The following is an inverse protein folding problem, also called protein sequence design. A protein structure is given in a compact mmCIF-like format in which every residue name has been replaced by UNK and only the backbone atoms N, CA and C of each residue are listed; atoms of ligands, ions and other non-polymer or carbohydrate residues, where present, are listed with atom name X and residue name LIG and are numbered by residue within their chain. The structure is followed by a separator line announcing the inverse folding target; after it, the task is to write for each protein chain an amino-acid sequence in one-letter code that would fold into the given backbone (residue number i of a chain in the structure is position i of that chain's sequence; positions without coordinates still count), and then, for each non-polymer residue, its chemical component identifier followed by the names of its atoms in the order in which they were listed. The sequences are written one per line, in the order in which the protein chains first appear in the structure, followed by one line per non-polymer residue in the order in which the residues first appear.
data_IF_190791845490
#
_entry.id   IF_190791845490
#
_cell.length_a   1.000
_cell.length_b   1.000
_cell.length_c   1.000
_cell.angle_alpha   90.00
_cell.angle_beta   90.00
_cell.angle_gamma   90.00
#
_symmetry.space_group_name_H-M   'P 1'
#
loop_
_entity.id
_entity.type
_entity.pdbx_description
1 polymer ?
#
# COMPACT_ATOMS: atom_id res chain seq x y z
N UNK A 1 -9.54 12.19 13.11
CA UNK A 1 -8.91 11.07 12.18
C UNK A 1 -8.78 9.47 12.82
N UNK A 2 -9.72 8.67 12.24
CA UNK A 2 -9.55 7.08 12.63
C UNK A 2 -8.19 6.66 11.25
N UNK A 3 -7.18 6.79 12.00
CA UNK A 3 -6.43 5.92 11.30
C UNK A 3 -6.82 4.18 10.38
N UNK A 4 -7.07 3.23 11.87
CA UNK A 4 -7.31 2.27 11.80
C UNK A 4 -8.52 1.93 11.11
N UNK A 5 -9.36 2.73 10.84
CA UNK A 5 -10.55 2.68 10.21
C UNK A 5 -10.17 3.22 8.47
N UNK A 6 -9.68 4.01 8.14
CA UNK A 6 -9.17 4.35 7.15
C UNK A 6 -7.95 3.44 6.31
N UNK A 7 -7.16 2.72 7.24
CA UNK A 7 -6.29 1.80 7.01
C UNK A 7 -7.63 0.20 7.07
N UNK A 8 -8.48 0.01 7.24
CA UNK A 8 -8.95 -1.16 7.15
C UNK A 8 -9.98 -1.66 5.73
N UNK A 9 -10.02 0.09 5.50
CA UNK A 9 -11.21 0.58 4.52
C UNK A 9 -9.93 0.28 3.33
N UNK A 10 -8.52 0.63 3.35
CA UNK A 10 -7.68 0.51 2.23
C UNK A 10 -7.01 -0.80 2.13
N UNK A 11 -7.32 -1.42 3.21
CA UNK A 11 -6.53 -2.74 2.92
C UNK A 11 -8.05 -3.79 2.95
N UNK A 12 -8.68 -3.59 2.57
CA UNK A 12 -10.52 -4.00 2.00
C UNK A 12 -10.12 -4.00 0.13
N UNK A 13 -9.99 -2.75 0.09
CA UNK A 13 -9.75 -1.85 -1.38
C UNK A 13 -8.80 -2.77 -1.79
N UNK A 14 -7.37 -3.32 -1.43
CA UNK A 14 -6.60 -3.81 -1.54
C UNK A 14 -7.31 -5.44 -1.92
N UNK A 15 -7.57 -5.82 -1.22
CA UNK A 15 -7.75 -7.56 -1.23
C UNK A 15 -8.79 -7.79 -2.29
N UNK A 16 -9.76 -6.73 -2.47
CA UNK A 16 -10.59 -6.74 -3.56
C UNK A 16 -10.11 -6.58 -4.82
N UNK A 17 -9.01 -5.67 -4.89
CA UNK A 17 -8.59 -5.33 -6.17
C UNK A 17 -7.47 -6.50 -6.74
N UNK A 18 -7.02 -7.03 -5.81
CA UNK A 18 -5.97 -8.57 -5.77
C UNK A 18 -7.02 -9.58 -6.64
N UNK A 19 -7.96 -9.73 -5.74
CA UNK A 19 -8.84 -11.48 -6.40
C UNK A 19 -9.61 -10.59 -7.59
N UNK A 20 -9.93 -9.45 -7.88
CA UNK A 20 -10.54 -8.98 -9.17
C UNK A 20 -9.41 -9.27 -10.41
N UNK A 21 -8.07 -8.61 -9.90
CA UNK A 21 -7.11 -8.97 -10.74
C UNK A 21 -7.14 -10.30 -10.98
N UNK A 22 -7.06 -11.64 -10.02
CA UNK A 22 -6.40 -12.63 -10.51
C UNK A 22 -7.35 -13.70 -11.42
N UNK A 23 -8.99 -12.86 -10.62
CA UNK A 23 -10.00 -13.10 -11.48
C UNK A 23 -10.16 -13.10 -13.42
N UNK A 24 -9.96 -11.85 -13.47
CA UNK A 24 -9.82 -11.25 -14.94
C UNK A 24 -8.31 -11.44 -15.65
N UNK A 25 -7.41 -12.06 -14.49
CA UNK A 25 -6.14 -11.97 -15.61
C UNK A 25 -5.25 -13.30 -15.15
N UNK A 26 -5.36 -13.90 -14.03
CA UNK A 26 -5.06 -15.05 -13.47
C UNK A 26 -3.76 -14.06 -12.63
N UNK A 27 -2.78 -14.74 -12.72
CA UNK A 27 -1.30 -14.98 -11.98
C UNK A 27 -0.25 -14.62 -12.81
N UNK A 28 -0.21 -13.57 -13.65
CA UNK A 28 0.90 -13.32 -14.20
C UNK A 28 2.62 -13.64 -13.87
N UNK A 29 3.43 -14.68 -14.39
CA UNK A 29 4.56 -14.99 -13.95
C UNK A 29 5.43 -13.95 -13.36
N UNK A 30 5.37 -12.69 -13.80
CA UNK A 30 6.29 -11.84 -13.68
C UNK A 30 6.61 -11.61 -12.14
N UNK A 31 7.94 -12.05 -11.58
CA UNK A 31 7.98 -11.56 -10.09
C UNK A 31 8.31 -9.92 -9.73
N UNK A 32 7.54 -9.66 -8.66
CA UNK A 32 8.50 -8.54 -7.99
C UNK A 32 7.40 -8.27 -6.77
N UNK A 33 7.95 -6.44 -6.07
CA UNK A 33 7.66 -5.86 -5.12
C UNK A 33 6.58 -5.10 -5.68
N UNK A 34 5.58 -4.48 -5.09
CA UNK A 34 5.21 -3.24 -5.02
C UNK A 34 4.76 -2.80 -3.61
N UNK A 35 4.54 -1.56 -3.22
CA UNK A 35 4.45 -1.03 -1.72
C UNK A 35 3.54 -0.02 -1.91
N UNK A 36 3.27 0.64 -0.87
CA UNK A 36 2.72 2.29 -0.76
C UNK A 36 3.71 2.96 -0.08
N UNK A 37 3.97 4.31 -0.40
CA UNK A 37 4.58 5.27 -0.23
C UNK A 37 4.04 6.23 0.25
N UNK A 38 3.79 6.80 1.62
CA UNK A 38 3.25 8.11 1.95
C UNK A 38 4.14 8.93 2.23
N UNK A 39 4.21 10.17 1.82
CA UNK A 39 5.03 11.48 2.10
C UNK A 39 4.37 12.12 2.99
N UNK A 40 5.34 12.77 4.55
CA UNK A 40 5.22 12.92 5.37
C UNK A 40 5.78 14.55 5.75
N UNK A 41 5.60 15.26 6.52
CA UNK A 41 6.21 16.36 7.00
C UNK A 41 7.79 16.12 7.41
N UNK A 42 7.36 14.99 8.50
CA UNK A 42 8.31 15.05 9.16
C UNK A 42 7.83 13.18 10.15
N UNK A 43 9.11 12.37 9.80
CA UNK A 43 8.93 11.34 10.41
C UNK A 43 8.87 10.89 11.69
N UNK A 44 8.46 11.99 12.64
CA UNK A 44 7.77 12.10 13.56
C UNK A 44 6.72 13.29 14.01
N UNK A 45 6.09 13.51 13.40
CA UNK A 45 4.72 13.99 13.51
C UNK A 45 3.39 12.98 13.75
N UNK A 46 2.41 13.84 13.45
CA UNK A 46 1.66 13.05 14.42
C UNK A 46 0.63 11.93 12.87
N UNK A 47 0.87 12.96 11.52
CA UNK A 47 0.41 11.93 10.74
C UNK A 47 1.45 10.15 10.49
N UNK A 48 2.87 10.48 10.73
CA UNK A 48 4.02 9.65 10.97
C UNK A 48 3.61 8.13 11.72
N UNK A 49 3.29 8.73 13.24
CA UNK A 49 2.67 7.86 13.82
C UNK A 49 1.60 7.17 13.82
N UNK A 50 0.75 7.50 13.25
CA UNK A 50 -0.34 7.28 13.23
C UNK A 50 -0.33 6.34 12.07
N UNK A 51 0.83 6.17 11.08
CA UNK A 51 1.07 5.46 9.73
C UNK A 51 1.34 4.18 10.36
N UNK A 52 2.62 4.43 11.48
CA UNK A 52 3.29 3.40 11.99
C UNK A 52 2.71 2.77 13.22
N UNK A 53 1.57 3.27 13.66
CA UNK A 53 0.61 2.40 14.46
C UNK A 53 -0.13 1.34 13.49
N UNK A 54 -0.51 1.17 12.14
CA UNK A 54 -1.01 0.32 11.27
C UNK A 54 -0.12 -0.18 10.40
N UNK A 55 1.43 -0.08 10.52
CA UNK A 55 2.06 -1.23 9.98
C UNK A 55 3.14 -0.29 8.94
N UNK A 56 3.09 1.15 9.03
CA UNK A 56 4.19 1.43 8.05
C UNK A 56 5.44 1.70 8.78
N UNK A 57 6.37 1.87 7.93
CA UNK A 57 7.48 1.73 8.38
C UNK A 57 8.44 2.80 7.60
N UNK A 58 9.70 3.49 8.42
CA UNK A 58 10.26 4.77 7.46
C UNK A 58 10.79 4.07 6.44
N UNK A 59 10.79 4.56 5.56
CA UNK A 59 11.60 4.79 4.05
C UNK A 59 12.91 5.09 4.05
N UNK A 60 13.78 4.49 3.43
CA UNK A 60 15.14 4.80 3.15
C UNK A 60 15.19 6.35 2.84
N UNK A 61 14.18 7.00 2.12
CA UNK A 61 13.53 8.07 1.73
C UNK A 61 13.67 9.53 2.94
N UNK A 62 14.12 10.49 2.92
CA UNK A 62 13.75 11.28 3.44
C UNK A 62 12.13 11.50 3.61
N UNK A 63 11.57 11.72 4.81
CA UNK A 63 10.07 12.10 5.18
C UNK A 63 8.74 11.26 4.07
N UNK A 64 9.57 9.75 3.90
CA UNK A 64 8.41 8.74 3.76
C UNK A 64 8.33 7.61 4.36
N UNK A 65 7.19 7.60 4.44
CA UNK A 65 6.81 5.63 5.08
C UNK A 65 6.30 5.24 4.49
N UNK A 66 6.27 3.85 4.48
CA UNK A 66 5.81 2.60 3.53
C UNK A 66 5.01 1.91 3.91
N UNK A 67 4.20 0.86 3.12
CA UNK A 67 3.53 -0.18 3.62
C UNK A 67 3.96 -0.92 2.01
N UNK A 68 4.28 -2.29 2.83
CA UNK A 68 4.78 -3.56 1.88
C UNK A 68 3.50 -4.59 1.72
N UNK A 69 3.20 -4.89 2.62
CA UNK A 69 2.09 -5.79 2.88
C UNK A 69 0.90 -4.97 3.11
N UNK A 70 0.15 -4.79 1.41
CA UNK A 70 -1.18 -3.85 1.39
C UNK A 70 -2.38 -4.49 1.52
N UNK A 71 -2.40 -5.82 0.59
CA UNK A 71 -3.83 -6.66 1.02
C UNK A 71 -3.40 -8.10 1.61
N UNK A 72 -3.90 -8.82 1.24
CA UNK A 72 -3.42 -10.35 1.73
C UNK A 72 -3.01 -11.49 0.31
N UNK A 73 -2.65 -10.73 -0.43
CA UNK A 73 -1.89 -11.71 -1.34
C UNK A 73 -0.55 -12.11 -1.12
N UNK A 74 -0.35 -13.73 -0.68
CA UNK A 74 1.17 -14.12 -0.83
C UNK A 74 1.85 -14.59 -1.74
N UNK A 75 1.26 -14.31 -3.05
CA UNK A 75 1.76 -14.86 -4.09
C UNK A 75 3.01 -13.83 -4.76
N UNK A 76 4.21 -14.39 -5.74
CA UNK A 76 5.07 -13.60 -6.42
C UNK A 76 4.49 -12.83 -7.63
N UNK A 77 3.39 -12.70 -8.04
CA UNK A 77 3.08 -11.62 -9.23
C UNK A 77 3.05 -10.63 -8.43
N UNK A 78 4.14 -9.55 -9.31
CA UNK A 78 4.22 -8.20 -9.58
C UNK A 78 2.79 -7.67 -9.72
N UNK A 79 2.52 -8.30 -10.55
CA UNK A 79 1.14 -7.67 -11.13
C UNK A 79 0.27 -7.71 -9.84
N UNK A 80 -0.51 -8.54 -9.71
CA UNK A 80 -1.49 -8.96 -8.16
C UNK A 80 -0.65 -8.03 -7.09
N UNK A 81 0.36 -7.71 -7.35
CA UNK A 81 1.10 -6.79 -5.84
C UNK A 81 0.93 -5.29 -6.13
N UNK A 82 0.82 -5.18 -7.48
CA UNK A 82 0.69 -3.76 -7.82
C UNK A 82 -1.17 -3.55 -7.85
N UNK A 83 -1.47 -4.20 -8.53
CA UNK A 83 -3.18 -4.03 -8.15
C UNK A 83 -3.64 -3.53 -6.64
N UNK A 84 -3.04 -4.52 -5.49
CA UNK A 84 -3.51 -4.22 -4.40
C UNK A 84 -2.85 -2.62 -3.74
N UNK A 85 -1.67 -2.76 -3.94
CA UNK A 85 -1.21 -1.29 -3.71
C UNK A 85 -1.41 -0.24 -4.19
N UNK A 86 -1.84 -0.36 -5.66
CA UNK A 86 -2.54 1.23 -5.94
C UNK A 86 -3.64 1.16 -5.53
N UNK A 87 -4.76 0.07 -5.03
CA UNK A 87 -6.03 0.64 -4.51
C UNK A 87 -6.03 1.34 -2.97
N UNK A 88 -5.21 0.48 -2.17
CA UNK A 88 -4.44 1.02 -0.93
C UNK A 88 -4.30 2.34 -1.19
N UNK A 89 -3.35 2.80 -2.12
CA UNK A 89 -3.25 4.12 -2.27
C UNK A 89 -4.51 5.39 -2.16
N UNK A 90 -4.79 4.62 -3.42
CA UNK A 90 -5.91 5.54 -3.90
C UNK A 90 -6.85 5.59 -2.07
N UNK A 91 -7.38 5.01 -1.53
CA UNK A 91 -8.30 4.84 -0.71
C UNK A 91 -7.31 5.81 0.40
N UNK A 92 -5.97 5.66 0.72
CA UNK A 92 -5.54 6.85 1.58
C UNK A 92 -5.55 8.01 0.70
N UNK A 93 -5.68 8.18 -0.23
CA UNK A 93 -5.05 9.65 -1.06
C UNK A 93 -6.91 10.34 -0.75
N UNK A 94 -7.90 9.47 -0.99
CA UNK A 94 -9.19 9.97 -0.70
C UNK A 94 -9.52 11.13 0.66
N UNK A 95 -8.28 10.14 1.90
CA UNK A 95 -8.35 10.67 3.09
C UNK A 95 -7.60 12.06 3.10
N UNK A 96 -7.01 12.16 2.18
CA UNK A 96 -5.83 13.79 2.34
C UNK A 96 -4.33 13.02 1.91
N UNK A 97 -4.17 12.11 2.23
CA UNK A 97 -2.47 11.69 2.33
C UNK A 97 -2.15 11.96 0.77
N UNK A 98 -0.74 11.94 0.63
CA UNK A 98 0.45 11.53 -0.37
C UNK A 98 0.43 10.96 -0.56
N UNK A 99 -0.31 9.76 -1.03
CA UNK A 99 -0.05 7.92 -0.93
C UNK A 99 0.48 7.78 -2.86
N UNK A 100 1.36 7.16 -2.65
CA UNK A 100 1.88 6.76 -4.32
C UNK A 100 2.06 4.96 -4.24
N UNK A 101 2.05 4.17 -5.36
CA UNK A 101 2.29 2.91 -5.46
C UNK A 101 3.24 3.36 -5.87
N UNK A 102 4.79 2.01 -5.52
CA UNK A 102 5.97 2.06 -5.57
C UNK A 102 6.04 0.10 -6.48
N UNK A 103 7.23 0.52 -7.20
CA UNK A 103 7.25 -1.38 -7.37
C UNK A 103 8.41 -1.61 -7.88
N UNK A 104 8.73 -2.75 -8.07
CA UNK A 104 10.65 -2.99 -8.60
C UNK A 104 10.31 -4.83 -9.22
N UNK A 105 10.97 -4.76 -10.04
CA UNK A 105 10.90 -6.12 -10.61
C UNK A 105 11.60 -6.87 -9.27
N UNK A 106 11.78 -8.18 -9.19
CA UNK A 106 12.67 -9.16 -8.85
C UNK A 106 13.72 -9.73 -9.23
#
# INVERSE_FOLDING_TARGET
MDIQAIHNEAQTAAINAEQAFIAQHGEPMYCGFAWVDVFVERTNSKEAKALAAVGFRKSYRPKTMNLWTCGNYNGQSMDVKEAGAHAYAEVLTKYGFRAYMGARAD
#
